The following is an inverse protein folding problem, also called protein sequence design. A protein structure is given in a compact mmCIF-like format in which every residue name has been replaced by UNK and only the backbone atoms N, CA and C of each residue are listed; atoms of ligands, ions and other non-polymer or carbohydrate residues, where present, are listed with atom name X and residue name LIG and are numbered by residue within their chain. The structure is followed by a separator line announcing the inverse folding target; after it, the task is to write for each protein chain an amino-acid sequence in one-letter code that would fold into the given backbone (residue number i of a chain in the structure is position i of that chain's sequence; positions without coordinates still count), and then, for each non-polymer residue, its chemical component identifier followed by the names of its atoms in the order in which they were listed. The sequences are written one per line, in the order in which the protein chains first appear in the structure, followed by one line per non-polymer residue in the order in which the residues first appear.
data_IF_806737720455
#
_entry.id   IF_806737720455
#
_cell.length_a   1.000
_cell.length_b   1.000
_cell.length_c   1.000
_cell.angle_alpha   90.00
_cell.angle_beta   90.00
_cell.angle_gamma   90.00
#
_symmetry.space_group_name_H-M   'P 1'
#
loop_
_entity.id
_entity.type
_entity.pdbx_description
1 polymer ?
#
# COMPACT_ATOMS: atom_id res chain seq x y z
N UNK A 1 14.40 0.31 -14.96
CA UNK A 1 14.45 0.43 -13.45
C UNK A 1 14.36 -0.33 -12.63
N UNK A 2 15.63 -0.60 -11.77
CA UNK A 2 15.61 -1.34 -11.07
C UNK A 2 14.31 -1.28 -9.77
N UNK A 3 13.47 -2.40 -9.56
CA UNK A 3 12.66 -2.49 -8.47
C UNK A 3 13.50 -2.54 -6.85
N UNK A 4 13.08 -1.27 -6.25
CA UNK A 4 13.82 -1.20 -4.93
C UNK A 4 12.95 -2.01 -4.17
N UNK A 5 13.34 -2.88 -3.34
CA UNK A 5 12.79 -4.28 -2.10
C UNK A 5 13.43 -3.35 -0.97
N UNK A 6 12.00 -3.31 -0.47
CA UNK A 6 12.27 -2.52 1.28
C UNK A 6 11.32 -3.81 1.60
N UNK A 7 11.49 -3.89 3.49
CA UNK A 7 11.00 -4.34 4.50
C UNK A 7 10.73 -3.39 4.93
N UNK A 8 9.30 -3.71 5.44
CA UNK A 8 8.38 -2.43 6.67
C UNK A 8 7.65 -3.55 7.65
N UNK A 9 7.73 -2.70 8.62
CA UNK A 9 6.62 -3.43 9.94
C UNK A 9 5.56 -2.72 9.99
N UNK A 10 4.54 -3.30 10.05
CA UNK A 10 3.34 -3.06 10.30
C UNK A 10 2.42 -3.76 11.77
N UNK A 11 1.95 -2.90 12.38
CA UNK A 11 1.64 -3.12 13.29
C UNK A 11 0.32 -4.73 12.99
N UNK A 12 0.22 -5.46 14.05
CA UNK A 12 -0.33 -6.79 13.42
C UNK A 12 -1.90 -7.04 13.15
N UNK A 13 -2.56 -5.76 13.88
CA UNK A 13 -3.60 -5.66 13.18
C UNK A 13 -3.91 -5.29 11.82
N UNK A 14 -3.26 -4.09 11.34
CA UNK A 14 -2.94 -3.19 10.58
C UNK A 14 -2.48 -5.07 9.22
N UNK A 15 -1.73 -5.69 9.62
CA UNK A 15 -1.03 -6.93 9.41
C UNK A 15 -2.25 -8.03 8.54
N UNK A 16 -2.72 -8.41 9.59
CA UNK A 16 -3.79 -8.94 9.35
C UNK A 16 -5.11 -9.30 8.61
N UNK A 17 -5.23 -7.49 8.36
CA UNK A 17 -6.19 -6.82 7.59
C UNK A 17 -5.88 -7.01 6.33
N UNK A 18 -4.67 -6.70 5.87
CA UNK A 18 -3.84 -6.74 4.52
C UNK A 18 -3.85 -7.77 4.08
N UNK A 19 -3.45 -8.94 4.86
CA UNK A 19 -3.84 -10.26 4.55
C UNK A 19 -4.59 -10.82 4.43
N UNK A 20 -5.42 -10.46 4.69
CA UNK A 20 -7.20 -11.10 5.02
C UNK A 20 -7.68 -10.60 3.13
N UNK A 21 -7.41 -9.27 2.81
CA UNK A 21 -7.79 -8.44 1.75
C UNK A 21 -6.94 -8.93 0.99
N UNK A 22 -5.56 -9.47 0.88
CA UNK A 22 -4.75 -10.12 -0.24
C UNK A 22 -5.31 -11.46 -1.16
N UNK A 23 -5.97 -12.40 0.43
CA UNK A 23 -6.36 -13.38 0.05
C UNK A 23 -8.08 -13.55 -0.49
N UNK A 24 -8.53 -12.72 -0.23
CA UNK A 24 -10.05 -12.18 -0.41
C UNK A 24 -10.04 -11.89 -2.32
N UNK A 25 -9.20 -10.65 -2.34
CA UNK A 25 -8.79 -10.12 -3.55
C UNK A 25 -8.00 -10.95 -4.66
N UNK A 26 -7.88 -12.20 -4.44
CA UNK A 26 -6.43 -12.94 -5.29
C UNK A 26 -5.35 -12.06 -5.45
N UNK A 27 -4.81 -11.01 -4.87
CA UNK A 27 -4.05 -9.97 -5.31
C UNK A 27 -2.56 -10.27 -4.19
N UNK A 28 -1.81 -9.57 -4.70
CA UNK A 28 -0.48 -9.87 -3.83
C UNK A 28 -0.75 -8.36 -2.69
N UNK A 29 -0.04 -8.25 -1.18
CA UNK A 29 0.00 -7.64 -0.55
C UNK A 29 0.81 -6.33 -1.06
N UNK A 30 1.75 -6.66 -1.28
CA UNK A 30 2.67 -5.50 -2.25
C UNK A 30 1.68 -4.63 -3.44
N UNK A 31 0.91 -5.77 -4.22
CA UNK A 31 0.11 -4.70 -4.87
C UNK A 31 -1.15 -3.69 -4.39
N UNK A 32 -1.46 -4.22 -3.48
CA UNK A 32 -2.16 -3.65 -2.25
C UNK A 32 -1.69 -1.95 -1.81
N UNK A 33 -0.57 -2.75 -0.94
CA UNK A 33 -0.11 -1.41 -0.72
C UNK A 33 0.51 0.19 -1.86
N UNK A 34 0.80 -0.56 -3.04
CA UNK A 34 1.17 0.07 -3.95
C UNK A 34 0.19 1.15 -4.19
N UNK A 35 -1.05 0.51 -4.48
CA UNK A 35 -2.78 1.37 -4.69
C UNK A 35 -2.86 2.30 -3.74
N UNK A 36 -2.56 1.96 -2.45
CA UNK A 36 -2.51 2.54 -1.45
C UNK A 36 -1.82 3.87 -1.41
N UNK A 37 -0.29 4.03 -1.54
CA UNK A 37 0.26 4.74 -1.60
C UNK A 37 0.33 5.73 -2.89
N UNK A 38 -0.10 5.09 -4.10
CA UNK A 38 -0.37 5.73 -4.76
C UNK A 38 -1.60 6.95 -4.79
N UNK A 39 -2.57 6.21 -4.11
CA UNK A 39 -3.85 7.30 -3.74
C UNK A 39 -3.75 8.56 -2.79
N UNK A 40 -2.42 7.92 -1.81
CA UNK A 40 -2.09 8.50 -0.61
C UNK A 40 -1.20 10.29 -1.45
N UNK A 41 -0.35 10.13 -2.34
CA UNK A 41 0.30 10.32 -2.98
C UNK A 41 0.10 11.48 -3.74
N UNK A 42 -0.86 11.21 -4.41
CA UNK A 42 -1.80 11.59 -5.41
C UNK A 42 -2.46 12.53 -4.52
N UNK A 43 -3.47 12.38 -2.93
CA UNK A 43 -4.70 13.19 -2.32
C UNK A 43 -3.32 14.94 -2.05
N UNK A 44 -2.08 13.76 -1.67
CA UNK A 44 -0.95 14.82 -1.23
C UNK A 44 -0.55 16.23 -2.17
N UNK A 45 -0.58 15.68 -3.33
CA UNK A 45 -0.16 16.53 -4.46
C UNK A 45 -1.51 17.68 -4.95
N UNK A 46 -2.29 17.08 -5.35
CA UNK A 46 -3.78 17.95 -4.80
C UNK A 46 -4.11 18.94 -3.41
N UNK A 47 -3.61 18.15 -2.66
CA UNK A 47 -3.57 19.54 -1.68
C UNK A 47 -2.59 20.71 -1.45
N UNK A 48 -1.26 20.16 -1.71
CA UNK A 48 -0.67 20.97 -2.32
C UNK A 48 -0.48 22.39 -3.37
N UNK A 49 -1.38 21.97 -4.02
CA UNK A 49 -1.34 23.04 -5.28
C UNK A 49 -2.57 24.11 -5.44
N UNK A 50 -3.41 24.49 -4.11
CA UNK A 50 -4.30 25.37 -3.91
C UNK A 50 -4.34 26.34 -2.83
#
# INVERSE_FOLDING_TARGET
MSKIRTTTYLPEDLYEQLRKEAYETKTSQAEIIEKALKVYLEQKTKKAGD
#
